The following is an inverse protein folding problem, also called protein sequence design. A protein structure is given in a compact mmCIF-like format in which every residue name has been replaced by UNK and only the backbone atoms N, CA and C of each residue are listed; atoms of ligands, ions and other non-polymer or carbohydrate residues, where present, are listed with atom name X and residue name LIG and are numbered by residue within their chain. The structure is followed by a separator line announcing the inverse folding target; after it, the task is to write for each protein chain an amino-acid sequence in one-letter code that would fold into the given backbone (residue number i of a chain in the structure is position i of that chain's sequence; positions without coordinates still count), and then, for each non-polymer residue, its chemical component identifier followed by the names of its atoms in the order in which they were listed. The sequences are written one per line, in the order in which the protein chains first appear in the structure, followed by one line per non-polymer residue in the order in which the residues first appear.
data_IF_856474661965
#
_entry.id   IF_856474661965
#
_cell.length_a   1.000
_cell.length_b   1.000
_cell.length_c   1.000
_cell.angle_alpha   90.00
_cell.angle_beta   90.00
_cell.angle_gamma   90.00
#
_symmetry.space_group_name_H-M   'P 1'
#
loop_
_entity.id
_entity.type
_entity.pdbx_description
1 polymer ?
#
# COMPACT_ATOMS: atom_id res chain seq x y z
N UNK A 1 7.98 25.49 57.04
CA UNK A 1 8.87 25.58 56.19
C UNK A 1 7.89 24.85 54.66
N UNK A 2 7.56 25.57 54.17
CA UNK A 2 6.98 25.23 52.74
C UNK A 2 7.20 25.27 51.58
N UNK A 3 9.26 25.57 51.47
CA UNK A 3 9.87 25.76 50.21
C UNK A 3 9.94 24.76 49.67
N UNK A 4 10.21 23.23 50.13
CA UNK A 4 10.93 22.54 49.71
C UNK A 4 9.59 21.51 48.45
N UNK A 5 8.06 21.75 48.02
CA UNK A 5 7.65 20.74 47.80
C UNK A 5 7.93 21.86 46.40
N UNK A 6 7.65 22.76 45.87
CA UNK A 6 7.83 23.34 44.84
C UNK A 6 9.11 22.79 43.62
N UNK A 7 10.25 22.51 44.61
CA UNK A 7 11.12 21.89 43.40
C UNK A 7 11.25 20.83 43.34
N UNK A 8 10.56 19.77 43.74
CA UNK A 8 10.04 18.02 43.18
C UNK A 8 9.00 18.40 42.00
N UNK A 9 7.74 19.50 42.14
CA UNK A 9 7.10 19.48 41.33
C UNK A 9 7.51 19.57 39.73
N UNK A 10 8.38 21.16 40.12
CA UNK A 10 9.22 21.92 38.52
C UNK A 10 9.62 21.04 38.11
N UNK A 11 10.81 19.81 38.44
CA UNK A 11 11.92 19.04 38.29
C UNK A 11 10.57 17.44 37.13
N UNK A 12 9.88 17.34 37.93
CA UNK A 12 8.88 16.48 37.76
C UNK A 12 8.37 16.89 36.39
N UNK A 13 7.92 18.18 35.91
CA UNK A 13 7.09 18.29 34.86
C UNK A 13 8.19 18.42 33.60
N UNK A 14 9.76 19.00 34.28
CA UNK A 14 10.92 19.42 33.29
C UNK A 14 11.51 17.88 32.25
N UNK A 15 11.23 16.97 32.88
CA UNK A 15 11.39 15.74 32.91
C UNK A 15 10.11 14.90 32.02
N UNK A 16 9.11 15.46 31.65
CA UNK A 16 8.04 14.96 31.12
C UNK A 16 8.02 15.81 30.07
N UNK A 17 8.42 17.38 30.00
CA UNK A 17 8.96 17.95 28.86
C UNK A 17 10.04 17.48 27.88
N UNK A 18 10.79 16.76 28.39
CA UNK A 18 11.91 16.07 28.37
C UNK A 18 11.86 15.03 27.15
N UNK A 19 10.82 14.30 27.75
CA UNK A 19 10.64 13.06 27.23
C UNK A 19 9.68 12.94 25.86
N UNK A 20 8.19 14.29 25.72
CA UNK A 20 7.70 14.46 24.76
C UNK A 20 8.71 14.87 23.19
N UNK A 21 9.74 15.47 24.13
CA UNK A 21 10.19 16.09 22.24
C UNK A 21 11.35 14.90 21.45
N UNK A 22 11.92 13.62 22.54
CA UNK A 22 12.64 12.57 22.07
C UNK A 22 11.41 11.60 21.33
N UNK A 23 10.53 12.06 20.90
CA UNK A 23 9.55 11.57 20.18
C UNK A 23 9.00 12.05 18.86
N UNK A 24 9.57 13.33 18.63
CA UNK A 24 8.89 13.99 17.75
C UNK A 24 10.60 14.37 16.53
N UNK A 25 11.68 13.38 16.52
CA UNK A 25 12.78 13.55 15.25
C UNK A 25 12.55 11.85 14.84
N UNK A 26 11.33 11.77 13.92
CA UNK A 26 11.68 10.73 12.88
C UNK A 26 12.08 11.13 11.53
N UNK A 27 13.36 11.98 11.37
CA UNK A 27 14.06 11.84 10.58
C UNK A 27 14.17 10.76 9.81
N UNK A 28 13.60 10.27 9.17
CA UNK A 28 13.14 8.80 7.92
C UNK A 28 14.60 9.32 6.95
N UNK A 29 16.11 9.61 7.08
CA UNK A 29 17.14 9.35 6.95
C UNK A 29 17.66 8.07 6.24
N UNK A 30 17.06 6.93 5.38
CA UNK A 30 17.72 5.98 4.77
C UNK A 30 19.51 6.16 4.31
N UNK A 31 19.92 6.21 5.00
CA UNK A 31 21.35 6.24 4.44
C UNK A 31 21.93 4.91 3.70
N UNK A 32 21.12 4.48 2.66
CA UNK A 32 21.33 3.23 1.79
C UNK A 32 23.12 3.46 2.09
N UNK A 33 24.04 3.05 2.88
CA UNK A 33 25.24 2.57 1.91
C UNK A 33 24.96 1.81 0.76
N UNK A 34 25.40 2.41 -0.39
CA UNK A 34 25.63 1.53 -1.24
C UNK A 34 26.97 0.48 -1.74
N UNK A 35 26.49 -0.48 -0.95
CA UNK A 35 27.67 -1.18 -1.10
C UNK A 35 27.52 -2.03 -2.41
N UNK A 36 28.77 -1.53 -3.06
CA UNK A 36 28.89 -2.76 -4.28
C UNK A 36 28.92 -4.21 -3.76
N UNK A 37 27.32 -4.93 -4.18
CA UNK A 37 27.75 -6.48 -3.81
C UNK A 37 28.12 -6.71 -5.32
N UNK A 38 29.50 -7.55 -5.42
CA UNK A 38 30.20 -8.21 -6.30
C UNK A 38 29.46 -9.37 -6.02
N UNK A 39 28.33 -9.78 -7.05
CA UNK A 39 27.85 -10.89 -6.97
C UNK A 39 28.87 -12.39 -7.19
N UNK A 40 29.18 -13.70 -7.09
CA UNK A 40 29.66 -14.44 -7.64
C UNK A 40 29.79 -15.32 -8.86
N UNK A 41 28.39 -14.90 -9.22
CA UNK A 41 28.07 -15.73 -10.27
C UNK A 41 28.51 -14.76 -11.35
N UNK A 42 28.40 -15.61 -12.81
CA UNK A 42 28.24 -14.68 -14.13
C UNK A 42 27.29 -14.12 -14.44
N UNK A 43 26.11 -14.54 -13.78
CA UNK A 43 25.22 -13.97 -14.50
C UNK A 43 24.34 -13.04 -13.11
N UNK A 44 24.42 -11.42 -14.00
CA UNK A 44 24.20 -10.21 -13.41
C UNK A 44 22.79 -10.65 -13.14
N UNK A 45 21.79 -10.75 -11.81
CA UNK A 45 20.57 -10.97 -11.20
C UNK A 45 19.46 -9.73 -12.13
N UNK A 46 20.01 -8.60 -12.47
CA UNK A 46 19.18 -7.59 -12.90
C UNK A 46 19.32 -7.58 -14.21
N UNK A 47 20.77 -7.74 -15.34
CA UNK A 47 21.18 -8.16 -16.28
C UNK A 47 20.71 -8.86 -17.11
N UNK A 48 19.55 -9.93 -16.57
CA UNK A 48 19.09 -11.10 -17.63
C UNK A 48 17.28 -10.64 -17.57
N UNK A 49 16.71 -9.35 -16.95
CA UNK A 49 15.30 -9.31 -16.81
C UNK A 49 15.68 -8.27 -18.23
N UNK A 50 15.12 -8.64 -19.00
CA UNK A 50 14.64 -8.31 -20.49
C UNK A 50 15.46 -6.91 -20.81
N UNK A 51 16.43 -6.96 -21.27
CA UNK A 51 17.36 -5.20 -21.75
C UNK A 51 16.95 -4.83 -22.70
N UNK A 52 15.50 -4.27 -22.06
CA UNK A 52 15.04 -2.79 -22.92
C UNK A 52 14.52 -2.31 -21.90
N UNK A 53 14.30 -2.02 -20.62
CA UNK A 53 13.44 -1.06 -19.83
C UNK A 53 14.51 -0.28 -19.50
N UNK A 54 15.89 0.01 -19.32
CA UNK A 54 16.44 0.87 -18.86
C UNK A 54 16.83 2.29 -19.36
N UNK A 55 16.45 2.62 -20.89
CA UNK A 55 16.91 3.73 -21.07
C UNK A 55 15.59 4.73 -21.12
N UNK A 56 14.45 4.39 -21.07
CA UNK A 56 13.11 5.49 -20.39
C UNK A 56 12.54 4.97 -19.52
N UNK A 57 12.45 5.18 -17.87
CA UNK A 57 11.46 4.54 -17.21
C UNK A 57 9.74 5.48 -17.70
N UNK A 58 9.55 5.12 -19.11
CA UNK A 58 8.22 5.57 -19.18
C UNK A 58 7.25 5.03 -18.15
N UNK A 59 6.76 6.69 -17.57
CA UNK A 59 5.83 6.32 -16.56
C UNK A 59 4.89 5.49 -16.58
N UNK A 60 4.21 4.68 -15.75
CA UNK A 60 3.72 3.17 -16.42
C UNK A 60 2.16 3.88 -16.74
N UNK A 61 2.11 3.12 -17.83
CA UNK A 61 0.36 3.42 -18.62
C UNK A 61 -0.56 2.62 -17.68
N UNK A 62 -1.82 3.29 -18.16
CA UNK A 62 -3.20 2.95 -17.33
C UNK A 62 -3.26 1.13 -17.59
N UNK A 63 -2.98 0.80 -18.55
CA UNK A 63 -2.75 -0.49 -18.66
C UNK A 63 -2.23 -1.54 -17.77
N UNK A 64 -0.99 -1.03 -17.35
CA UNK A 64 -0.24 -1.30 -16.55
C UNK A 64 -0.99 -1.16 -14.94
N UNK A 65 -1.00 -0.10 -14.58
CA UNK A 65 -1.87 0.12 -13.26
C UNK A 65 -3.00 -1.12 -13.43
N UNK A 66 -3.61 -1.09 -13.87
CA UNK A 66 -5.26 -1.87 -14.21
C UNK A 66 -4.65 -3.92 -14.07
N UNK A 67 -3.93 -3.32 -15.24
CA UNK A 67 -3.31 -5.59 -14.51
C UNK A 67 -2.12 -5.20 -13.37
N UNK A 68 -1.51 -4.33 -12.89
CA UNK A 68 -1.02 -4.08 -11.17
C UNK A 68 -1.95 -4.44 -10.69
N UNK A 69 -3.24 -3.60 -10.58
CA UNK A 69 -4.91 -4.11 -10.02
C UNK A 69 -5.02 -5.42 -9.81
N UNK A 70 -5.18 -6.09 -11.36
CA UNK A 70 -6.08 -7.61 -11.41
C UNK A 70 -5.28 -8.44 -10.42
N UNK A 71 -3.76 -8.28 -10.75
CA UNK A 71 -2.99 -9.36 -9.84
C UNK A 71 -2.95 -9.08 -8.76
N UNK A 72 -3.10 -8.02 -8.29
CA UNK A 72 -2.91 -7.80 -7.12
C UNK A 72 -4.32 -8.24 -5.97
N UNK A 73 -5.55 -7.99 -6.65
CA UNK A 73 -6.71 -8.71 -6.29
C UNK A 73 -6.82 -10.10 -6.67
N UNK A 74 -6.41 -10.93 -7.35
CA UNK A 74 -6.51 -12.60 -7.40
C UNK A 74 -5.87 -12.41 -6.43
N UNK A 75 -4.46 -12.03 -6.00
CA UNK A 75 -3.87 -12.10 -4.64
C UNK A 75 -4.52 -12.06 -3.26
N UNK A 76 -4.68 -10.95 -3.29
CA UNK A 76 -5.92 -11.32 -2.47
C UNK A 76 -6.98 -12.12 -1.87
N UNK A 77 -7.77 -12.21 -3.42
CA UNK A 77 -8.86 -13.27 -2.48
C UNK A 77 -7.97 -14.74 -2.33
N UNK A 78 -6.76 -15.21 -2.97
CA UNK A 78 -5.92 -16.40 -2.69
C UNK A 78 -5.32 -16.40 -1.33
N UNK A 79 -5.06 -15.43 -0.65
CA UNK A 79 -4.71 -14.88 0.87
C UNK A 79 -5.87 -14.97 1.46
N UNK A 80 -7.38 -14.71 1.50
CA UNK A 80 -7.94 -14.69 2.09
C UNK A 80 -7.73 -16.10 3.10
N UNK A 81 -8.17 -16.23 4.77
CA UNK A 81 -8.22 -17.15 5.14
C UNK A 81 -6.99 -17.90 5.36
N UNK A 82 -5.52 -17.46 4.86
CA UNK A 82 -4.60 -17.96 4.54
C UNK A 82 -3.53 -17.45 5.44
N UNK A 83 -3.78 -15.75 5.01
CA UNK A 83 -3.04 -15.34 5.39
C UNK A 83 -2.78 -13.75 5.53
N UNK A 84 -3.29 -13.44 7.09
CA UNK A 84 -4.06 -11.62 7.26
C UNK A 84 -2.96 -10.73 6.52
N UNK A 85 -1.36 -11.15 7.06
CA UNK A 85 -0.55 -10.04 6.28
C UNK A 85 -0.45 -9.49 4.74
N UNK A 86 -0.67 -11.10 4.15
CA UNK A 86 -0.92 -11.15 2.89
C UNK A 86 -1.83 -10.03 2.40
N UNK A 87 -3.15 -10.34 2.80
CA UNK A 87 -4.24 -9.69 2.04
C UNK A 87 -4.17 -8.37 2.98
N UNK A 88 -3.53 -7.63 3.72
CA UNK A 88 -2.91 -6.52 4.26
C UNK A 88 -2.24 -5.99 3.09
N UNK A 89 -1.11 -6.69 2.79
CA UNK A 89 -0.11 -5.77 1.72
C UNK A 89 -1.23 -5.78 0.41
N UNK A 90 -1.41 -7.53 -0.20
CA UNK A 90 -2.48 -6.96 -1.52
C UNK A 90 -3.13 -5.85 -1.39
N UNK A 91 -4.17 -5.44 -0.08
CA UNK A 91 -5.15 -4.43 -0.01
C UNK A 91 -4.23 -3.05 -0.62
N UNK A 92 -2.72 -2.83 0.23
CA UNK A 92 -1.91 -1.57 0.05
C UNK A 92 -1.59 -1.30 -1.37
N UNK A 93 -1.32 -2.43 -2.30
CA UNK A 93 -1.01 -2.63 -3.39
C UNK A 93 -2.15 -2.11 -4.44
N UNK A 94 -3.67 -2.42 -4.12
CA UNK A 94 -4.76 -2.79 -5.04
C UNK A 94 -5.27 -1.31 -4.11
N UNK A 95 -5.46 -0.29 -3.50
CA UNK A 95 -5.16 0.76 -2.79
C UNK A 95 -4.10 2.42 -3.88
N UNK A 96 -3.27 1.58 -3.70
CA UNK A 96 -2.04 2.63 -4.84
C UNK A 96 -2.33 1.99 -6.46
N UNK A 97 -2.96 1.01 -7.27
CA UNK A 97 -2.67 0.79 -8.20
C UNK A 97 -3.85 1.76 -8.81
N UNK A 98 -5.19 1.30 -7.89
CA UNK A 98 -6.79 2.76 -7.68
C UNK A 98 -6.13 3.71 -8.04
N UNK A 99 -5.50 4.19 -7.06
CA UNK A 99 -4.94 6.00 -7.12
C UNK A 99 -4.27 6.33 -7.98
N UNK A 100 -3.30 5.44 -8.78
CA UNK A 100 -2.60 5.74 -9.91
C UNK A 100 -3.35 5.87 -11.50
N UNK A 101 -4.55 4.90 -11.24
CA UNK A 101 -5.54 4.54 -12.36
C UNK A 101 -6.18 6.15 -12.60
N UNK A 102 -6.57 6.88 -11.73
CA UNK A 102 -7.16 8.48 -11.20
C UNK A 102 -6.75 9.58 -12.88
N UNK A 103 -5.56 9.28 -13.01
CA UNK A 103 -4.53 10.20 -13.51
C UNK A 103 -4.91 10.18 -15.16
N UNK A 104 -5.35 8.92 -15.12
CA UNK A 104 -6.21 8.71 -16.59
C UNK A 104 -7.49 9.07 -17.06
N UNK A 105 -8.35 8.84 -16.15
CA UNK A 105 -9.88 8.75 -16.14
C UNK A 105 -10.61 10.10 -15.77
N UNK A 106 -11.81 10.73 -16.40
CA UNK A 106 -12.74 11.25 -16.22
C UNK A 106 -13.23 11.77 -14.76
N UNK A 107 -13.59 12.95 -14.44
CA UNK A 107 -13.84 12.93 -13.28
C UNK A 107 -15.29 12.18 -12.50
N UNK A 108 -16.07 11.74 -13.68
CA UNK A 108 -16.99 10.86 -13.34
C UNK A 108 -16.45 9.13 -12.73
N UNK A 109 -15.72 8.42 -14.04
CA UNK A 109 -15.08 7.56 -13.49
C UNK A 109 -14.09 7.67 -12.32
N UNK A 110 -13.51 8.67 -11.54
CA UNK A 110 -12.49 8.76 -10.71
C UNK A 110 -13.27 8.67 -9.57
N UNK A 111 -14.98 9.34 -9.18
CA UNK A 111 -15.41 9.05 -8.28
C UNK A 111 -16.09 7.83 -8.36
N UNK A 112 -16.19 7.38 -8.90
CA UNK A 112 -17.00 5.86 -9.06
C UNK A 112 -15.49 4.93 -8.50
N UNK A 113 -14.39 4.95 -9.50
CA UNK A 113 -13.22 4.29 -8.62
C UNK A 113 -12.72 4.77 -6.90
N UNK A 114 -12.90 6.19 -6.71
CA UNK A 114 -12.72 6.50 -5.12
C UNK A 114 -13.76 5.53 -4.73
N UNK A 115 -14.99 5.39 -4.84
CA UNK A 115 -16.15 4.35 -4.35
C UNK A 115 -15.85 2.66 -4.10
N UNK A 116 -14.89 2.70 -4.96
CA UNK A 116 -14.20 1.27 -4.93
C UNK A 116 -13.51 0.94 -4.41
N UNK A 117 -12.38 2.04 -4.33
CA UNK A 117 -11.52 1.85 -2.86
C UNK A 117 -11.99 2.02 -1.76
N UNK A 118 -13.37 2.55 -1.39
CA UNK A 118 -14.07 2.42 0.27
C UNK A 118 -14.62 1.47 0.53
N UNK A 119 -15.20 0.87 -1.13
CA UNK A 119 -15.19 -0.41 -0.85
C UNK A 119 -14.57 -1.81 -0.18
N UNK A 120 -13.02 -1.68 -1.02
CA UNK A 120 -11.77 -2.62 -0.67
C UNK A 120 -11.88 -1.96 1.11
N UNK A 121 -11.45 -1.10 1.76
CA UNK A 121 -11.43 -0.42 2.88
C UNK A 121 -12.48 -1.08 3.81
N UNK A 122 -13.82 -1.20 3.22
CA UNK A 122 -15.00 -1.39 4.18
C UNK A 122 -14.38 -2.99 4.35
N UNK A 123 -14.05 -3.83 3.29
CA UNK A 123 -13.82 -5.61 3.24
C UNK A 123 -12.84 -5.54 4.32
N UNK A 124 -11.37 -4.71 4.30
CA UNK A 124 -10.74 -5.04 5.14
C UNK A 124 -11.14 -4.89 6.66
N UNK A 125 -11.84 -4.19 7.16
CA UNK A 125 -12.33 -3.54 8.33
C UNK A 125 -13.61 -4.95 8.82
N UNK A 126 -14.30 -5.36 7.56
CA UNK A 126 -14.95 -6.56 8.06
C UNK A 126 -14.05 -7.91 8.45
N UNK A 127 -13.13 -8.11 7.44
CA UNK A 127 -12.00 -9.30 8.02
C UNK A 127 -11.40 -9.30 9.23
N UNK A 128 -11.32 -7.61 9.71
CA UNK A 128 -10.29 -7.60 10.82
C UNK A 128 -11.77 -7.75 12.17
N UNK A 129 -13.29 -7.71 11.67
CA UNK A 129 -14.21 -8.49 12.45
C UNK A 129 -14.76 -9.52 12.36
N UNK A 130 -14.13 -10.02 12.06
CA UNK A 130 -14.39 -11.84 11.94
C UNK A 130 -15.35 -12.47 10.97
N UNK A 131 -15.32 -11.00 10.17
CA UNK A 131 -16.95 -11.76 9.07
C UNK A 131 -16.44 -12.86 8.40
N UNK A 132 -17.57 -13.76 8.06
CA UNK A 132 -17.73 -15.44 7.61
C UNK A 132 -16.61 -14.80 6.04
N UNK A 133 -15.24 -15.72 6.02
CA UNK A 133 -15.11 -15.75 4.97
C UNK A 133 -15.41 -15.74 3.53
N UNK A 134 -16.63 -17.01 3.84
CA UNK A 134 -17.75 -16.99 2.57
C UNK A 134 -18.04 -15.73 1.92
N UNK A 135 -18.70 -14.83 2.79
CA UNK A 135 -19.24 -13.96 2.83
C UNK A 135 -17.94 -12.89 2.28
N UNK A 136 -16.98 -12.90 2.57
CA UNK A 136 -15.78 -11.80 2.32
C UNK A 136 -15.39 -12.37 0.45
N UNK A 137 -15.19 -13.24 0.77
CA UNK A 137 -14.63 -13.99 -0.75
C UNK A 137 -15.58 -13.60 -1.97
N UNK A 138 -17.20 -13.57 -1.25
CA UNK A 138 -18.41 -13.27 -2.07
C UNK A 138 -17.93 -11.80 -2.34
N UNK A 139 -18.16 -11.04 -1.60
CA UNK A 139 -17.81 -9.41 -2.16
C UNK A 139 -16.93 -9.09 -2.74
N UNK A 140 -15.77 -9.68 -2.66
CA UNK A 140 -14.32 -9.59 -3.28
C UNK A 140 -14.54 -9.60 -4.61
N UNK A 141 -15.22 -10.69 -5.20
CA UNK A 141 -15.62 -11.18 -5.95
C UNK A 141 -16.45 -10.70 -6.91
N UNK A 142 -17.29 -10.23 -6.57
CA UNK A 142 -18.17 -9.27 -7.01
C UNK A 142 -17.72 -7.73 -7.41
N UNK A 143 -17.10 -7.55 -6.57
CA UNK A 143 -15.98 -6.29 -6.61
C UNK A 143 -15.18 -5.89 -7.53
N UNK A 144 -14.28 -6.94 -7.59
CA UNK A 144 -13.42 -7.25 -8.75
C UNK A 144 -13.84 -7.36 -9.95
N UNK A 145 -15.35 -8.03 -9.97
CA UNK A 145 -16.10 -8.00 -11.56
C UNK A 145 -16.28 -6.91 -12.26
N UNK A 146 -17.05 -5.87 -10.95
CA UNK A 146 -17.76 -4.46 -11.30
C UNK A 146 -16.29 -3.73 -11.98
N UNK A 147 -15.44 -3.55 -11.18
CA UNK A 147 -14.14 -2.87 -11.71
C UNK A 147 -13.86 -3.53 -12.84
N UNK A 148 -13.51 -4.56 -12.82
CA UNK A 148 -13.23 -5.22 -14.95
C UNK A 148 -14.11 -4.88 -15.48
N UNK A 149 -15.54 -5.14 -15.48
CA UNK A 149 -16.48 -4.71 -15.92
C UNK A 149 -16.36 -3.30 -16.53
N UNK A 150 -16.45 -2.35 -15.75
CA UNK A 150 -16.07 -0.66 -15.96
C UNK A 150 -14.96 0.13 -16.77
N UNK A 151 -13.91 -0.76 -16.13
CA UNK A 151 -12.69 -0.44 -15.90
C UNK A 151 -11.29 -0.91 -16.67
N UNK A 152 -11.44 -2.23 -17.43
CA UNK A 152 -11.02 -2.91 -18.26
C UNK A 152 -10.75 -2.03 -19.39
N UNK A 153 -9.14 -1.99 -20.03
CA UNK A 153 -8.96 -1.39 -20.82
C UNK A 153 -9.52 -2.39 -22.30
N UNK A 154 -10.67 -2.08 -22.50
CA UNK A 154 -10.85 -2.82 -23.71
C UNK A 154 -9.67 -2.79 -24.97
N UNK A 155 -9.54 -3.75 -25.19
CA UNK A 155 -8.60 -4.19 -26.46
C UNK A 155 -9.32 -2.99 -27.79
N UNK A 156 -8.26 -1.94 -27.36
CA UNK A 156 -8.22 -0.97 -28.47
C UNK A 156 -7.24 -1.61 -29.72
N UNK A 157 -7.86 -2.75 -30.58
CA UNK A 157 -7.44 -3.00 -31.20
C UNK A 157 -7.16 -1.91 -32.77
#
# INVERSE_FOLDING_TARGET
MKITYYKKILICNFALCLLLISCANKDRYVISDSRVVKYRSPIDPVGHLAGNFAKNPTAPSYRQFFLSWFAEHRNLENSLGKSVLAVVDAHHNIQNALSNMHTFLDENKKQKLQAYQKLYDTLLLALRRNTSLRILTTRYRALGKSINEEFSPTATN
#
